data_IF_873240725434
#
_entry.id   IF_873240725434
#
_cell.length_a   1.000
_cell.length_b   1.000
_cell.length_c   1.000
_cell.angle_alpha   90.00
_cell.angle_beta   90.00
_cell.angle_gamma   90.00
#
_symmetry.space_group_name_H-M   'P 1'
#
loop_
_entity.id
_entity.type
_entity.pdbx_description
1 polymer ?
#
# COMPACT_ATOMS: atom_id res chain seq x y z
N UNK A 1 -17.22 -14.20 -2.23
CA UNK A 1 -16.26 -14.14 -2.53
C UNK A 1 -16.52 -12.71 -2.87
N UNK A 2 -16.61 -11.70 -2.18
CA UNK A 2 -15.93 -10.23 -2.56
C UNK A 2 -14.29 -9.77 -1.68
N UNK A 3 -13.99 -10.18 -0.77
CA UNK A 3 -13.07 -9.76 -0.43
C UNK A 3 -11.78 -9.85 -0.60
N UNK A 4 -11.57 -10.64 -2.01
CA UNK A 4 -10.01 -10.49 -2.45
C UNK A 4 -10.27 -9.45 -3.50
N UNK A 5 -11.17 -9.06 -3.94
CA UNK A 5 -11.03 -7.90 -5.12
C UNK A 5 -11.26 -6.82 -4.28
N UNK A 6 -11.47 -6.76 -2.86
CA UNK A 6 -11.25 -5.65 -2.02
C UNK A 6 -10.18 -5.67 -2.16
N UNK A 7 -9.34 -6.76 -1.19
CA UNK A 7 -7.98 -6.96 -1.07
C UNK A 7 -6.98 -5.92 -2.71
N UNK A 8 -7.36 -6.82 -3.25
CA UNK A 8 -6.45 -6.72 -4.91
C UNK A 8 -6.23 -4.80 -5.10
N UNK A 9 -7.65 -4.54 -4.88
CA UNK A 9 -7.98 -3.44 -5.32
C UNK A 9 -7.34 -2.17 -4.16
N UNK A 10 -7.53 -2.79 -2.87
CA UNK A 10 -6.91 -2.02 -1.78
C UNK A 10 -5.13 -1.68 -1.80
N UNK A 11 -4.56 -2.60 -2.13
CA UNK A 11 -2.71 -2.99 -2.43
C UNK A 11 -2.56 -2.12 -3.95
N UNK A 12 -3.58 -1.94 -4.51
CA UNK A 12 -3.01 -1.45 -6.23
C UNK A 12 -3.35 -0.03 -5.48
N UNK A 13 -4.34 0.69 -5.22
CA UNK A 13 -4.64 1.75 -4.71
C UNK A 13 -3.57 2.42 -3.83
N UNK A 14 -3.03 1.60 -3.32
CA UNK A 14 -2.11 2.01 -1.88
C UNK A 14 -0.91 2.19 -3.02
N UNK A 15 -0.29 1.06 -3.45
CA UNK A 15 0.58 1.44 -4.52
C UNK A 15 0.99 2.18 -5.23
N UNK A 16 -0.11 3.10 -6.03
CA UNK A 16 -0.42 3.88 -6.62
C UNK A 16 0.14 5.72 -5.68
N UNK A 17 -0.51 5.34 -4.78
CA UNK A 17 -0.27 6.68 -3.92
C UNK A 17 0.35 6.95 -3.20
N UNK A 18 1.26 5.61 -3.14
CA UNK A 18 2.55 5.54 -2.30
C UNK A 18 3.55 5.74 -3.22
N UNK A 19 3.46 5.22 -4.74
CA UNK A 19 4.34 5.85 -5.48
C UNK A 19 4.30 7.50 -5.49
N UNK A 20 2.90 8.26 -5.74
CA UNK A 20 3.34 9.44 -6.12
C UNK A 20 3.36 10.26 -4.68
N UNK A 21 3.25 9.80 -3.44
CA UNK A 21 3.52 10.48 -2.27
C UNK A 21 5.10 10.78 -1.85
N UNK A 22 5.63 8.90 -2.14
CA UNK A 22 7.22 8.46 -1.98
C UNK A 22 8.00 9.83 -2.73
N UNK A 23 7.59 9.52 -4.64
CA UNK A 23 8.20 11.19 -4.97
C UNK A 23 8.07 12.02 -4.84
N UNK A 24 6.92 12.87 -4.50
CA UNK A 24 7.08 13.85 -3.93
C UNK A 24 8.10 14.21 -3.13
N UNK A 25 7.98 13.28 -2.00
CA UNK A 25 8.94 13.74 -0.64
C UNK A 25 10.41 13.54 -0.47
N UNK A 26 10.63 12.68 -1.92
CA UNK A 26 11.60 12.25 -2.67
C UNK A 26 12.62 13.47 -3.36
N UNK A 27 11.60 14.30 -4.26
CA UNK A 27 11.78 15.71 -4.79
C UNK A 27 12.14 16.49 -3.62
N UNK A 28 11.08 17.12 -2.93
CA UNK A 28 11.29 18.04 -1.64
C UNK A 28 12.47 17.57 -0.52
N UNK A 29 12.61 16.83 -0.35
CA UNK A 29 14.30 15.98 -0.08
C UNK A 29 15.42 16.72 -0.54
N UNK A 30 15.50 16.59 -2.36
CA UNK A 30 16.53 16.78 -3.19
C UNK A 30 16.47 18.20 -2.75
N UNK A 31 15.02 19.40 -2.51
CA UNK A 31 15.24 20.60 -2.69
C UNK A 31 15.51 20.70 -1.47
N UNK A 32 14.91 20.69 -0.42
CA UNK A 32 15.09 21.52 1.04
C UNK A 32 15.98 20.98 1.88
N UNK A 33 16.46 19.38 1.84
CA UNK A 33 17.23 18.50 2.05
C UNK A 33 16.58 18.32 3.92
N UNK A 34 15.11 18.81 4.22
CA UNK A 34 15.15 18.13 5.51
C UNK A 34 14.93 17.15 6.03
N UNK A 35 15.63 16.45 7.22
CA UNK A 35 15.11 14.85 7.69
C UNK A 35 13.99 14.40 7.57
N UNK A 36 12.78 15.41 7.57
CA UNK A 36 11.19 14.48 7.75
C UNK A 36 11.01 14.54 6.20
N UNK A 37 11.24 15.18 5.56
CA UNK A 37 11.33 14.88 3.78
C UNK A 37 12.21 13.84 3.80
N UNK A 38 12.91 13.82 4.32
CA UNK A 38 13.84 12.26 4.40
C UNK A 38 13.24 10.95 4.93
N UNK A 39 12.90 11.14 6.01
CA UNK A 39 11.88 10.41 6.64
C UNK A 39 11.01 9.61 5.88
N UNK A 40 10.13 10.69 5.56
CA UNK A 40 8.45 10.13 4.55
C UNK A 40 9.44 9.48 3.67
N UNK A 41 10.21 9.94 2.74
CA UNK A 41 10.47 9.07 1.62
C UNK A 41 10.87 7.87 1.80
N UNK A 42 11.54 7.90 2.71
CA UNK A 42 12.41 6.14 3.39
C UNK A 42 11.25 5.19 3.75
N UNK A 43 10.41 6.04 4.56
CA UNK A 43 8.71 5.41 5.24
C UNK A 43 7.93 4.82 3.53
N UNK A 44 7.87 5.89 3.06
CA UNK A 44 6.90 5.68 1.81
C UNK A 44 7.48 4.45 0.81
N UNK A 45 8.74 4.67 0.53
CA UNK A 45 9.67 3.75 -0.22
C UNK A 45 9.37 2.11 0.67
N UNK A 46 9.52 2.00 1.65
CA UNK A 46 9.14 0.51 2.35
C UNK A 46 7.91 0.00 2.61
N UNK A 47 7.22 1.15 2.66
CA UNK A 47 5.52 1.00 2.34
C UNK A 47 5.11 0.61 1.06
N UNK A 48 5.96 1.10 0.38
CA UNK A 48 5.56 0.62 -1.21
C UNK A 48 6.26 -0.85 -1.35
N UNK A 49 7.00 -0.98 -1.18
CA UNK A 49 7.58 -2.15 -1.37
C UNK A 49 6.56 -3.31 -0.64
N UNK A 50 6.39 -2.89 0.66
CA UNK A 50 5.48 -4.24 1.27
C UNK A 50 3.70 -4.30 0.65
N UNK A 51 3.00 -3.17 -0.03
CA UNK A 51 2.20 -3.30 -1.08
C UNK A 51 2.58 -3.63 -2.41
N UNK A 52 3.47 -3.50 -2.70
CA UNK A 52 4.20 -4.37 -3.82
C UNK A 52 4.28 -5.75 -3.99
N UNK A 53 4.88 -6.00 -2.75
CA UNK A 53 4.81 -7.35 -2.10
C UNK A 53 3.54 -8.00 -2.04
N UNK A 54 2.30 -7.73 -1.45
CA UNK A 54 0.56 -7.97 -1.26
C UNK A 54 0.26 -8.10 -3.14
N UNK A 55 0.42 -7.34 -3.97
CA UNK A 55 0.12 -7.39 -5.05
C UNK A 55 0.57 -8.27 -5.77
N UNK A 56 1.92 -8.61 -5.60
CA UNK A 56 2.47 -10.14 -6.33
C UNK A 56 1.70 -11.36 -5.50
N UNK A 57 1.53 -11.21 -4.30
CA UNK A 57 1.10 -12.69 -3.04
C UNK A 57 -0.22 -12.93 -3.80
N UNK A 58 -1.19 -11.72 -3.66
CA UNK A 58 -2.26 -11.86 -3.82
C UNK A 58 -3.42 -12.21 -5.17
N UNK A 59 -1.93 -11.77 -6.74
CA UNK A 59 -2.53 -11.72 -7.76
C UNK A 59 -1.90 -12.15 -8.84
N UNK A 60 -0.40 -12.97 -8.32
CA UNK A 60 0.93 -13.69 -9.25
C UNK A 60 1.53 -14.69 -8.64
N UNK A 61 1.41 -14.78 -7.35
CA UNK A 61 2.18 -15.42 -6.76
C UNK A 61 1.54 -16.68 -7.24
N UNK A 62 2.18 -18.18 -7.35
CA UNK A 62 1.53 -19.49 -8.30
C UNK A 62 0.45 -20.34 -6.98
N UNK A 63 1.73 -20.40 -5.68
CA UNK A 63 0.82 -20.95 -4.48
C UNK A 63 0.08 -19.96 -3.70
N UNK A 64 -0.03 -19.14 -3.58
CA UNK A 64 -0.08 -18.01 -2.54
C UNK A 64 -1.71 -17.60 -3.04
N UNK A 65 -1.90 -17.37 -4.07
CA UNK A 65 -2.83 -16.29 -4.88
C UNK A 65 -4.31 -17.18 -4.77
N UNK A 66 -3.52 -18.75 -5.18
CA UNK A 66 -4.67 -19.44 -5.18
C UNK A 66 -5.31 -19.91 -3.31
N UNK A 67 -4.16 -19.98 -2.32
CA UNK A 67 -4.65 -20.61 -1.33
C UNK A 67 -5.57 -19.21 -0.37
N UNK A 68 -5.07 -17.97 -0.93
CA UNK A 68 -5.53 -16.51 -0.20
C UNK A 68 -7.16 -16.63 -0.54
N UNK A 69 -7.26 -17.31 -2.27
CA UNK A 69 -8.76 -16.86 -2.42
C UNK A 69 -9.55 -18.39 -2.48
N UNK A 70 -8.93 -19.81 -1.68
CA UNK A 70 -9.35 -20.54 -1.45
C UNK A 70 -9.74 -21.13 -0.26
N UNK A 71 -8.45 -21.18 1.17
CA UNK A 71 -8.27 -22.33 1.71
C UNK A 71 -8.53 -21.50 2.72
N UNK A 72 -7.73 -19.74 2.60
CA UNK A 72 -7.51 -19.01 3.47
C UNK A 72 -8.39 -18.72 5.02
N UNK A 73 -8.79 -19.17 6.00
CA UNK A 73 -9.21 -18.69 7.37
C UNK A 73 -10.09 -17.40 7.34
N UNK A 74 -11.25 -17.71 6.86
CA UNK A 74 -12.15 -16.15 7.37
C UNK A 74 -11.58 -15.12 7.73
N UNK A 75 -11.49 -15.02 9.50
CA UNK A 75 -11.20 -14.51 10.35
C UNK A 75 -10.36 -13.60 9.58
N UNK A 76 -8.97 -14.29 9.84
CA UNK A 76 -7.68 -14.01 9.61
C UNK A 76 -7.70 -13.01 8.27
N UNK A 77 -8.36 -13.70 6.93
CA UNK A 77 -8.23 -12.97 6.00
C UNK A 77 -8.98 -11.41 5.52
N UNK A 78 -10.32 -11.46 6.59
CA UNK A 78 -11.27 -10.47 6.50
C UNK A 78 -10.01 -9.15 7.73
N UNK A 79 -9.44 -9.92 8.55
CA UNK A 79 -8.61 -8.62 9.45
C UNK A 79 -7.28 -7.98 8.28
N UNK A 80 -6.94 -9.11 7.47
CA UNK A 80 -5.88 -8.56 6.72
C UNK A 80 -6.11 -7.10 5.47
N UNK A 81 -7.43 -7.71 5.00
CA UNK A 81 -8.48 -6.97 4.30
C UNK A 81 -8.53 -5.27 4.85
N UNK A 82 -9.19 -5.74 5.66
CA UNK A 82 -9.40 -4.04 6.97
C UNK A 82 -8.51 -3.49 6.75
N UNK A 83 -6.86 -4.01 7.04
CA UNK A 83 -5.45 -3.50 7.62
C UNK A 83 -5.18 -2.48 5.84
N UNK A 84 -5.59 -2.99 4.83
CA UNK A 84 -5.11 -2.68 3.40
C UNK A 84 -6.30 -1.36 2.89
N UNK A 85 -7.24 -1.82 3.89
CA UNK A 85 -8.12 -0.47 3.65
C UNK A 85 -8.42 0.61 4.02
N UNK A 86 -7.39 0.86 5.85
CA UNK A 86 -7.49 1.69 6.45
C UNK A 86 -6.16 2.20 6.10
N UNK A 87 -4.93 1.73 5.57
CA UNK A 87 -3.98 2.02 5.25
C UNK A 87 -4.36 2.70 3.63
N UNK A 88 -5.56 2.68 2.97
CA UNK A 88 -5.74 3.17 1.66
C UNK A 88 -6.64 4.59 2.07
N UNK A 89 -7.04 5.12 3.23
CA UNK A 89 -7.77 5.94 4.04
C UNK A 89 -6.87 6.67 4.29
N UNK A 90 -5.56 6.15 5.37
CA UNK A 90 -4.76 7.21 5.36
C UNK A 90 -3.35 7.83 4.67
N UNK A 91 -3.82 7.07 3.24
CA UNK A 91 -2.72 7.23 2.41
C UNK A 91 -3.73 8.29 1.32
N UNK A 92 -4.63 8.33 1.09
CA UNK A 92 -5.78 8.71 0.37
C UNK A 92 -5.70 10.46 1.31
N UNK A 93 -5.78 10.47 2.53
CA UNK A 93 -5.67 11.75 3.38
C UNK A 93 -4.09 12.38 3.14
N UNK A 94 -3.30 11.43 3.38
CA UNK A 94 -1.88 12.24 3.29
C UNK A 94 -1.57 12.43 1.60
N UNK A 95 -1.89 12.17 1.09
CA UNK A 95 -2.07 12.76 -0.48
C UNK A 95 -2.79 14.01 -0.56
N UNK A 96 -4.06 14.10 -0.10
CA UNK A 96 -4.63 15.22 -0.20
C UNK A 96 -3.92 16.55 0.67
N UNK A 97 -3.23 16.08 1.51
CA UNK A 97 -2.52 16.91 2.41
C UNK A 97 -1.43 17.51 1.86
N UNK A 98 -0.87 16.38 1.31
CA UNK A 98 0.72 16.44 0.47
C UNK A 98 0.53 17.67 -0.79
N UNK A 99 -0.03 17.73 -1.55
CA UNK A 99 -0.83 18.43 -2.61
C UNK A 99 -1.60 19.60 -2.86
N UNK A 100 -1.96 20.07 -1.52
CA UNK A 100 -2.53 21.50 -1.02
C UNK A 100 -1.26 22.34 -0.36
#
# INVERSE_FOLDING_TARGET
MPWIDVARASVALNVAMLFALTWIWARNYLAIRSKHAAGLAVFGALLLAQNALSVYIYSFHPVLSGWFATDMPPLAWRAGVVVHVLQTLALAFLLWVTWD
#
